data_IF_145138808142
#
_entry.id   IF_145138808142
#
_cell.length_a   1.000
_cell.length_b   1.000
_cell.length_c   1.000
_cell.angle_alpha   90.00
_cell.angle_beta   90.00
_cell.angle_gamma   90.00
#
_symmetry.space_group_name_H-M   'P 1'
#
loop_
_entity.id
_entity.type
_entity.pdbx_description
1 polymer ?
#
# COMPACT_ATOMS: atom_id res chain seq x y z
N UNK A 1 -10.80 18.17 3.98
CA UNK A 1 -10.97 17.23 3.09
C UNK A 1 -11.72 15.77 2.78
N UNK A 2 -12.70 15.50 2.45
CA UNK A 2 -13.38 14.53 2.61
C UNK A 2 -12.59 13.27 2.77
N UNK A 3 -11.67 12.86 1.70
CA UNK A 3 -11.06 11.79 1.96
C UNK A 3 -9.98 11.16 2.83
N UNK A 4 -9.91 12.51 3.88
CA UNK A 4 -9.18 12.02 4.96
C UNK A 4 -9.76 11.15 5.83
N UNK A 5 -11.20 11.39 6.17
CA UNK A 5 -11.57 10.68 6.87
C UNK A 5 -11.72 8.81 6.45
N UNK A 6 -11.45 8.58 4.69
CA UNK A 6 -11.50 7.49 4.85
C UNK A 6 -9.87 6.57 4.92
N UNK A 7 -8.37 7.51 5.11
CA UNK A 7 -7.76 7.63 4.68
C UNK A 7 -6.74 7.31 6.26
N UNK A 8 -6.64 6.60 6.84
CA UNK A 8 -5.23 6.29 8.32
C UNK A 8 -3.83 6.26 7.42
N UNK A 9 -3.46 6.86 7.19
CA UNK A 9 -1.89 6.53 7.01
C UNK A 9 -1.02 6.70 7.92
N UNK A 10 -0.28 5.48 8.33
CA UNK A 10 0.55 5.76 9.32
C UNK A 10 2.20 5.38 9.00
N UNK A 11 2.79 6.87 9.18
CA UNK A 11 4.42 6.52 8.59
C UNK A 11 5.25 6.20 9.64
N UNK A 12 5.39 6.21 10.92
CA UNK A 12 5.93 5.59 11.80
C UNK A 12 5.70 4.43 11.77
N UNK A 13 6.79 3.49 11.91
CA UNK A 13 7.47 2.13 12.13
C UNK A 13 6.58 2.23 13.20
N UNK A 14 6.03 0.63 13.54
CA UNK A 14 6.00 0.34 14.72
C UNK A 14 6.29 -1.40 15.49
N UNK A 15 6.95 -1.45 14.59
CA UNK A 15 8.33 -2.65 14.91
C UNK A 15 9.79 -2.24 14.58
N UNK A 16 10.76 -2.88 15.01
CA UNK A 16 11.83 -2.72 15.37
C UNK A 16 12.75 -3.95 15.41
N UNK A 17 14.04 -3.74 15.17
CA UNK A 17 15.23 -5.31 15.08
C UNK A 17 14.84 -6.03 16.21
N UNK A 18 14.70 -7.31 16.15
CA UNK A 18 14.56 -8.21 16.89
C UNK A 18 13.33 -8.68 17.75
N UNK A 19 12.27 -7.88 16.91
CA UNK A 19 10.85 -7.96 17.44
C UNK A 19 10.15 -8.80 16.29
N UNK A 20 9.81 -9.55 16.18
CA UNK A 20 8.55 -10.48 15.77
C UNK A 20 7.77 -9.90 15.11
N UNK A 21 7.32 -10.42 13.86
CA UNK A 21 6.36 -8.91 13.56
C UNK A 21 5.12 -10.17 12.89
N UNK A 22 3.80 -10.46 13.47
CA UNK A 22 3.08 -11.25 13.10
C UNK A 22 1.91 -9.98 12.13
N UNK A 23 2.24 -10.02 10.65
CA UNK A 23 0.98 -9.27 9.74
C UNK A 23 -0.07 -9.53 10.12
N UNK A 24 -0.84 -10.96 10.26
CA UNK A 24 -2.30 -11.26 10.48
C UNK A 24 -2.79 -10.79 11.72
N UNK A 25 -1.91 -10.36 13.00
CA UNK A 25 -2.13 -9.28 14.16
C UNK A 25 -1.87 -8.07 14.04
N UNK A 26 -0.88 -7.69 12.79
CA UNK A 26 -1.21 -6.45 12.44
C UNK A 26 -2.67 -5.64 11.84
N UNK A 27 -3.19 -6.46 10.66
CA UNK A 27 -4.14 -6.43 9.69
C UNK A 27 -5.09 -6.40 10.93
N UNK A 28 -5.38 -6.71 12.29
CA UNK A 28 -6.96 -6.69 12.74
C UNK A 28 -6.91 -5.21 13.33
N UNK A 29 -5.84 -4.46 13.23
CA UNK A 29 -5.49 -3.04 13.98
C UNK A 29 -6.28 -1.97 12.94
N UNK A 30 -6.35 -2.55 11.58
CA UNK A 30 -7.09 -1.42 10.31
C UNK A 30 -8.36 -1.02 11.24
N UNK A 31 -8.78 0.24 11.10
CA UNK A 31 -9.82 1.05 11.47
C UNK A 31 -10.63 1.75 10.81
N UNK A 32 -10.10 2.08 9.15
CA UNK A 32 -10.89 2.93 8.01
C UNK A 32 -10.39 2.17 7.20
N UNK A 33 -11.06 2.55 5.78
CA UNK A 33 -11.37 1.89 5.07
C UNK A 33 -10.21 1.78 3.84
N UNK A 34 -9.27 3.11 4.22
CA UNK A 34 -8.07 2.90 3.37
C UNK A 34 -6.51 3.23 4.61
N UNK A 35 -6.68 1.93 5.08
CA UNK A 35 -5.73 1.68 6.34
C UNK A 35 -3.96 1.56 5.85
N UNK A 36 -3.33 2.53 6.11
CA UNK A 36 -1.68 2.21 6.14
C UNK A 36 -0.92 2.42 6.72
N UNK A 37 -0.15 1.00 7.35
CA UNK A 37 0.93 1.08 8.44
C UNK A 37 2.33 0.98 7.99
N UNK A 38 3.13 1.98 8.47
CA UNK A 38 4.60 1.23 8.53
C UNK A 38 4.44 -0.01 9.61
N UNK A 39 5.03 -0.89 9.05
CA UNK A 39 5.38 -1.80 10.45
C UNK A 39 6.75 -2.06 10.45
N UNK A 40 7.69 -1.60 9.79
CA UNK A 40 9.45 -1.63 9.97
C UNK A 40 10.21 -0.86 8.85
N UNK A 41 10.94 -0.22 9.56
CA UNK A 41 12.37 0.38 8.48
C UNK A 41 13.41 -0.88 8.24
N UNK A 42 14.01 -0.79 7.29
CA UNK A 42 15.17 -1.97 6.68
C UNK A 42 15.96 -1.22 5.75
N UNK A 43 17.19 -0.17 6.47
CA UNK A 43 18.43 -0.46 5.42
C UNK A 43 17.29 1.03 4.20
N UNK A 44 17.09 2.06 4.89
CA UNK A 44 15.99 2.95 4.21
C UNK A 44 15.03 2.84 3.54
N UNK A 45 14.63 1.39 3.40
CA UNK A 45 13.27 1.10 3.11
C UNK A 45 12.43 0.80 3.87
N UNK A 46 11.03 0.91 3.57
CA UNK A 46 9.79 1.09 4.39
C UNK A 46 8.89 -0.35 3.87
N UNK A 47 8.75 -0.76 4.84
CA UNK A 47 7.68 -1.93 5.01
C UNK A 47 6.19 -1.60 5.33
N UNK A 48 5.52 -2.01 4.17
CA UNK A 48 4.29 -0.98 4.91
C UNK A 48 2.78 -2.15 4.74
N UNK A 49 2.07 -1.96 5.61
CA UNK A 49 0.74 -2.82 4.65
C UNK A 49 -0.62 -2.06 4.85
N UNK A 50 -0.58 -2.42 3.43
CA UNK A 50 -2.18 -2.02 3.38
C UNK A 50 -3.41 -2.58 4.00
N UNK A 51 -4.42 -2.27 4.27
CA UNK A 51 -5.82 -2.63 4.71
C UNK A 51 -6.77 -2.33 3.73
N UNK A 52 -7.13 -2.53 2.69
CA UNK A 52 -8.31 -1.94 2.00
C UNK A 52 -9.37 -2.55 2.00
N UNK A 53 -10.67 -1.61 2.36
CA UNK A 53 -12.13 -2.10 2.37
C UNK A 53 -12.70 -2.64 1.23
N UNK A 54 -12.02 -1.79 0.28
CA UNK A 54 -12.90 -2.04 -1.29
C UNK A 54 -13.14 -0.27 -1.95
N UNK A 55 -13.03 -0.81 -3.21
CA UNK A 55 -13.29 0.91 -3.61
C UNK A 55 -11.43 1.18 -4.34
N UNK A 56 -11.87 2.58 -4.64
CA UNK A 56 -11.04 3.54 -5.52
C UNK A 56 -10.12 4.15 -5.24
N UNK A 57 -8.75 3.88 -4.87
CA UNK A 57 -8.03 5.30 -4.27
C UNK A 57 -8.19 6.08 -5.44
N UNK A 58 -7.55 6.99 -5.00
CA UNK A 58 -6.94 8.66 -6.19
C UNK A 58 -5.85 8.08 -7.16
N UNK A 59 -6.29 8.81 -8.11
CA UNK A 59 -5.05 8.87 -9.32
C UNK A 59 -3.73 9.49 -8.57
N UNK A 60 -2.58 9.21 -8.53
CA UNK A 60 -1.53 9.80 -8.02
C UNK A 60 0.13 9.12 -8.98
N UNK A 61 1.06 9.77 -8.33
CA UNK A 61 2.28 9.14 -8.85
C UNK A 61 3.21 9.09 -7.69
N UNK A 62 4.53 8.73 -8.09
CA UNK A 62 5.54 9.13 -6.94
C UNK A 62 6.58 9.48 -8.07
N UNK A 63 7.13 10.67 -8.06
CA UNK A 63 8.43 10.96 -8.46
C UNK A 63 9.41 10.23 -8.82
N UNK A 64 9.89 9.94 -7.64
CA UNK A 64 11.43 9.64 -7.65
C UNK A 64 11.76 7.61 -7.09
N UNK A 65 10.44 7.50 -6.84
CA UNK A 65 10.52 6.08 -6.38
C UNK A 65 9.31 4.88 -7.03
N UNK A 66 9.73 3.79 -6.90
CA UNK A 66 9.09 2.66 -7.13
C UNK A 66 8.02 2.63 -6.34
N UNK A 67 6.93 1.69 -6.63
CA UNK A 67 5.76 1.21 -5.67
C UNK A 67 5.94 -0.45 -5.22
N UNK A 68 6.12 -0.50 -4.40
CA UNK A 68 5.80 -2.34 -5.13
C UNK A 68 4.47 -2.55 -4.09
N UNK A 69 3.92 -3.28 -4.78
CA UNK A 69 2.33 -4.31 -3.97
C UNK A 69 2.93 -5.65 -4.43
N UNK A 70 2.24 -6.40 -2.55
CA UNK A 70 2.24 -7.74 -2.88
C UNK A 70 1.35 -8.42 -1.79
N UNK A 71 0.06 -8.82 -2.69
CA UNK A 71 -1.04 -8.82 -2.08
C UNK A 71 -1.12 -10.35 -1.26
N UNK A 72 -1.72 -10.14 -0.03
CA UNK A 72 -1.90 -10.84 1.10
C UNK A 72 -2.95 -12.22 1.09
N UNK A 73 -4.14 -11.18 0.82
CA UNK A 73 -5.75 -11.59 0.76
C UNK A 73 -6.60 -10.87 -0.31
N UNK A 74 -7.32 -11.21 -0.30
CA UNK A 74 -8.57 -10.24 -2.27
C UNK A 74 -7.60 -9.70 -2.78
N UNK A 75 -8.47 -9.07 -3.74
CA UNK A 75 -7.96 -9.01 -5.16
C UNK A 75 -7.76 -7.39 -5.38
N UNK A 76 -6.89 -7.35 -5.90
CA UNK A 76 -6.48 -5.71 -5.83
C UNK A 76 -6.02 -5.59 -7.51
N UNK A 77 -7.09 -4.37 -8.58
CA UNK A 77 -6.80 -4.00 -9.83
C UNK A 77 -5.96 -3.03 -9.20
N UNK A 78 -4.46 -2.50 -9.70
CA UNK A 78 -3.67 -1.31 -10.06
C UNK A 78 -3.82 -1.09 -11.65
N UNK A 79 -4.75 0.05 -11.73
CA UNK A 79 -4.93 1.03 -13.01
C UNK A 79 -3.54 1.74 -13.14
N UNK A 80 -3.37 1.60 -14.72
CA UNK A 80 -2.41 2.18 -14.99
C UNK A 80 -2.45 3.36 -16.40
N UNK A 81 -2.01 5.05 -16.31
CA UNK A 81 -1.99 5.62 -17.11
C UNK A 81 -1.68 4.96 -18.30
N UNK A 82 -2.62 5.03 -19.82
CA UNK A 82 -2.17 4.84 -20.62
C UNK A 82 -1.73 3.50 -20.90
N UNK A 83 -2.34 2.32 -20.37
CA UNK A 83 -1.65 0.70 -20.21
C UNK A 83 -2.90 0.26 -20.10
N UNK A 84 -3.17 -1.15 -19.99
CA UNK A 84 -3.75 -2.00 -19.56
C UNK A 84 -3.89 -2.43 -17.74
N UNK A 85 -5.05 -2.41 -17.02
CA UNK A 85 -4.82 -2.54 -15.98
C UNK A 85 -3.97 -3.97 -15.05
N UNK A 86 -3.46 -4.16 -14.65
CA UNK A 86 -3.09 -5.49 -13.84
C UNK A 86 -3.96 -6.37 -12.35
N UNK A 87 -4.14 -7.22 -12.60
CA UNK A 87 -5.14 -7.83 -11.49
C UNK A 87 -3.83 -8.74 -10.49
N UNK A 88 -4.19 -8.45 -9.16
CA UNK A 88 -3.43 -9.47 -8.13
C UNK A 88 -4.18 -9.90 -7.28
N UNK A 89 -3.74 -11.63 -7.73
CA UNK A 89 -4.32 -12.25 -6.63
C UNK A 89 -3.67 -12.46 -5.11
N UNK A 90 -3.82 -13.00 -4.25
CA UNK A 90 -2.80 -13.58 -3.73
C UNK A 90 -1.99 -14.07 -3.78
N UNK A 91 -0.50 -13.95 -3.51
CA UNK A 91 0.42 -14.35 -3.44
C UNK A 91 1.16 -13.52 -5.05
N UNK A 92 0.42 -12.33 -5.19
CA UNK A 92 0.93 -11.65 -6.74
C UNK A 92 1.50 -10.62 -5.90
N UNK A 93 2.35 -10.14 -7.00
CA UNK A 93 3.54 -8.58 -6.81
C UNK A 93 3.25 -8.06 -8.28
N UNK A 94 3.45 -6.60 -7.70
CA UNK A 94 3.80 -5.90 -8.88
C UNK A 94 4.32 -4.52 -8.62
N UNK A 95 5.17 -3.92 -9.13
CA UNK A 95 6.30 -2.72 -8.92
C UNK A 95 5.44 -2.10 -9.98
N UNK A 96 5.15 -0.72 -9.52
CA UNK A 96 4.87 0.35 -10.13
C UNK A 96 5.95 1.29 -10.67
N UNK A 97 6.50 1.75 -11.63
CA UNK A 97 7.80 2.43 -12.15
C UNK A 97 7.46 3.47 -11.69
N UNK A 98 8.82 4.77 -11.49
CA UNK A 98 8.41 5.72 -10.90
C UNK A 98 7.65 7.08 -11.89
N UNK A 99 6.96 7.97 -11.64
CA UNK A 99 6.89 9.03 -12.09
C UNK A 99 5.16 8.39 -13.20
N UNK A 100 4.99 6.92 -13.28
CA UNK A 100 3.52 6.49 -13.46
C UNK A 100 2.39 6.80 -12.93
N UNK A 101 1.62 7.75 -13.32
CA UNK A 101 0.16 7.72 -12.90
C UNK A 101 -0.51 6.58 -13.12
N UNK A 102 -1.32 6.01 -11.51
CA UNK A 102 -1.71 5.03 -11.33
C UNK A 102 -2.58 4.94 -10.09
N UNK A 103 -3.77 4.26 -9.75
CA UNK A 103 -4.76 3.79 -8.85
C UNK A 103 -4.75 2.63 -8.57
N UNK A 104 -4.43 2.19 -6.80
CA UNK A 104 -4.97 0.85 -6.76
C UNK A 104 -6.41 1.14 -6.90
N UNK A 105 -7.23 -0.41 -7.04
CA UNK A 105 -8.42 -0.15 -7.18
C UNK A 105 -8.77 -1.98 -6.21
N UNK A 106 -9.09 -1.45 -4.74
CA UNK A 106 -9.72 -2.79 -3.73
C UNK A 106 -10.78 -3.52 -4.87
N UNK A 107 -11.26 -4.84 -5.45
CA UNK A 107 -12.02 -5.09 -5.72
C UNK A 107 -12.84 -6.16 -5.04
N UNK A 108 -12.37 -6.36 -3.75
CA UNK A 108 -12.71 -6.51 -2.44
C UNK A 108 -12.23 -5.91 -1.29
N UNK A 109 -12.18 -6.69 0.21
CA UNK A 109 -11.47 -6.30 1.34
C UNK A 109 -10.21 -7.40 0.54
N UNK A 110 -9.11 -6.20 0.79
CA UNK A 110 -7.86 -7.02 0.11
C UNK A 110 -6.63 -6.34 1.48
N UNK A 111 -5.67 -6.89 1.70
CA UNK A 111 -4.40 -6.74 2.30
C UNK A 111 -3.47 -6.87 1.80
N UNK A 112 -2.49 -6.06 1.23
CA UNK A 112 -1.06 -5.93 0.41
C UNK A 112 -0.31 -4.98 1.62
N UNK A 113 1.51 -5.94 1.41
CA UNK A 113 2.25 -5.47 1.54
C UNK A 113 3.18 -4.54 0.98
N UNK A 114 3.43 -3.29 1.05
CA UNK A 114 3.93 -2.42 0.07
C UNK A 114 5.40 -1.88 0.48
N UNK A 115 6.66 -1.93 -0.68
CA UNK A 115 7.87 -1.65 -0.53
C UNK A 115 8.05 -0.34 -1.08
N UNK A 116 8.39 0.59 -0.33
CA UNK A 116 8.75 2.17 -0.45
C UNK A 116 10.28 2.31 0.09
N UNK A 117 10.60 3.45 -0.35
CA UNK A 117 12.10 4.56 -0.27
C UNK A 117 11.50 4.81 0.96
N UNK A 118 12.22 5.39 1.93
CA UNK A 118 11.94 6.38 3.35
C UNK A 118 11.49 7.53 2.50
N UNK A 119 10.53 8.61 2.90
CA UNK A 119 10.53 9.98 2.62
C UNK A 119 9.66 9.88 1.19
N UNK A 120 8.62 8.72 1.24
CA UNK A 120 7.58 8.49 -0.14
C UNK A 120 6.04 9.40 0.68
N UNK A 121 5.92 10.18 0.35
CA UNK A 121 4.00 10.55 0.11
C UNK A 121 3.51 9.31 -0.32
N UNK A 122 2.73 8.52 0.75
CA UNK A 122 2.03 7.65 0.24
C UNK A 122 0.78 8.15 -0.87
N UNK A 123 0.56 9.23 -0.71
CA UNK A 123 -0.75 9.54 -1.53
C UNK A 123 -0.49 10.49 -2.82
N UNK A 124 1.03 10.57 -3.27
CA UNK A 124 1.75 10.74 -4.41
C UNK A 124 1.78 12.16 -4.10
N UNK A 125 3.15 12.10 -5.00
CA UNK A 125 4.41 13.71 -4.80
C UNK A 125 4.46 14.08 -6.28
#
# INVERSE_FOLDING_TARGET
MTQQGNYRINYQPVFGPLQLIDVHEAIKRADHPWYNQTLIEVGGVLLRLGVFAGGEYHWHKHQEQEEFFYVIGGRLRIELDGRDPVELAPGMAFSVPRGMLHRPVALEPTQVLMIEKTGVAVTGD
#
